data_IF_037120761353
#
_entry.id   IF_037120761353
#
_cell.length_a   1.000
_cell.length_b   1.000
_cell.length_c   1.000
_cell.angle_alpha   90.00
_cell.angle_beta   90.00
_cell.angle_gamma   90.00
#
_symmetry.space_group_name_H-M   'P 1'
#
loop_
_entity.id
_entity.type
_entity.pdbx_description
1 polymer ?
#
# COMPACT_ATOMS: atom_id res chain seq x y z
N UNK A 1 3.64 -35.53 8.60
CA UNK A 1 4.38 -34.30 8.11
C UNK A 1 3.81 -34.38 6.49
N UNK A 2 3.84 -33.05 5.98
CA UNK A 2 3.17 -32.86 4.69
C UNK A 2 4.33 -33.26 3.35
N UNK A 3 4.25 -33.89 2.39
CA UNK A 3 5.09 -34.45 1.58
C UNK A 3 5.63 -33.21 1.19
N UNK A 4 7.18 -33.29 0.85
CA UNK A 4 8.06 -31.69 0.79
C UNK A 4 7.71 -31.67 -0.78
N UNK A 5 7.40 -32.47 -1.41
CA UNK A 5 6.62 -31.86 -3.04
C UNK A 5 5.51 -30.52 -2.90
N UNK A 6 5.10 -30.24 -1.72
CA UNK A 6 3.84 -29.19 -1.64
C UNK A 6 4.35 -28.20 -0.55
N UNK A 7 6.16 -28.27 -0.55
CA UNK A 7 6.02 -26.85 0.03
C UNK A 7 6.80 -26.08 -1.49
N UNK A 8 5.77 -25.12 -1.24
CA UNK A 8 6.15 -24.06 -2.09
C UNK A 8 6.80 -23.10 -2.06
N UNK A 9 7.97 -23.24 -2.87
CA UNK A 9 9.66 -22.68 -2.72
C UNK A 9 9.12 -21.35 -2.74
N UNK A 10 9.72 -20.91 -1.04
CA UNK A 10 8.97 -19.25 -0.94
C UNK A 10 10.04 -18.81 -1.95
N UNK A 11 9.57 -17.68 -2.67
CA UNK A 11 9.77 -16.79 -3.58
C UNK A 11 11.07 -16.33 -2.83
N UNK A 12 11.99 -16.09 -3.79
CA UNK A 12 13.40 -15.65 -3.51
C UNK A 12 13.01 -13.63 -3.24
N UNK A 13 13.93 -13.60 -1.98
CA UNK A 13 13.89 -12.44 -1.43
C UNK A 13 14.46 -11.00 -2.27
N UNK A 14 13.62 -10.04 -2.58
CA UNK A 14 13.26 -9.10 -3.36
C UNK A 14 14.35 -7.77 -2.90
N UNK A 15 14.43 -6.80 -3.86
CA UNK A 15 15.20 -5.68 -2.94
C UNK A 15 14.77 -4.96 -2.79
N UNK A 16 13.78 -4.95 -1.45
CA UNK A 16 12.70 -4.04 -1.20
C UNK A 16 13.25 -3.06 -0.07
N UNK A 17 12.93 -1.47 -0.31
CA UNK A 17 13.82 -0.55 0.15
C UNK A 17 12.98 0.02 0.85
N UNK A 18 13.05 0.21 2.43
CA UNK A 18 12.04 1.51 3.62
C UNK A 18 12.67 2.56 3.14
N UNK A 19 11.48 3.21 3.16
CA UNK A 19 11.44 4.73 2.93
C UNK A 19 10.70 5.60 3.99
N UNK A 20 10.88 6.57 4.02
CA UNK A 20 9.73 7.87 5.21
C UNK A 20 9.66 8.83 4.04
N UNK A 21 8.49 9.08 3.98
CA UNK A 21 7.89 10.70 3.75
C UNK A 21 7.01 11.36 4.43
N UNK A 22 7.90 12.75 4.89
CA UNK A 22 6.47 13.57 5.32
C UNK A 22 5.32 14.41 4.74
N UNK A 23 3.83 13.71 5.44
CA UNK A 23 3.06 14.51 4.84
C UNK A 23 2.18 15.60 4.89
N UNK A 24 2.61 16.07 6.64
CA UNK A 24 2.07 17.13 6.77
C UNK A 24 3.34 17.93 8.03
N UNK A 25 3.34 18.98 7.84
CA UNK A 25 4.45 19.98 8.55
C UNK A 25 3.49 20.29 10.31
N UNK A 26 3.47 19.07 11.13
CA UNK A 26 2.59 19.30 12.46
C UNK A 26 3.58 18.14 13.12
N UNK A 27 4.18 18.62 14.55
CA UNK A 27 4.56 17.49 14.74
C UNK A 27 3.55 15.96 15.82
N UNK A 28 4.08 15.28 15.84
CA UNK A 28 3.41 14.30 16.57
C UNK A 28 3.25 14.34 18.04
N UNK A 29 2.20 13.17 18.79
CA UNK A 29 2.40 13.48 19.93
C UNK A 29 3.67 13.17 20.73
N UNK A 30 4.05 13.56 22.13
CA UNK A 30 5.20 13.56 22.71
C UNK A 30 5.56 12.07 22.71
N UNK A 31 4.75 10.98 22.82
CA UNK A 31 4.71 9.43 23.06
C UNK A 31 4.92 8.79 21.51
N UNK A 32 4.49 9.71 20.86
CA UNK A 32 4.69 8.91 19.08
C UNK A 32 5.66 9.91 18.47
N UNK A 33 6.34 10.75 18.58
CA UNK A 33 7.42 11.17 18.27
C UNK A 33 8.16 10.86 16.75
N UNK A 34 8.39 9.30 17.04
CA UNK A 34 9.10 8.46 15.86
C UNK A 34 8.27 8.03 14.35
N UNK A 35 6.82 8.75 14.75
CA UNK A 35 5.60 8.58 13.82
C UNK A 35 5.57 9.77 13.10
N UNK A 36 6.28 10.74 12.96
CA UNK A 36 6.17 12.23 12.35
C UNK A 36 6.11 12.29 10.72
N UNK A 37 6.93 11.14 10.54
CA UNK A 37 7.37 10.78 9.25
C UNK A 37 6.41 9.06 8.59
N UNK A 38 5.94 9.15 7.80
CA UNK A 38 4.87 8.17 7.16
C UNK A 38 6.29 6.55 6.57
N UNK A 39 5.82 5.74 6.95
CA UNK A 39 7.12 4.22 6.54
C UNK A 39 6.22 3.87 5.27
N UNK A 40 6.90 3.62 4.42
CA UNK A 40 6.34 2.77 2.92
C UNK A 40 7.77 2.04 2.54
N UNK A 41 7.93 1.19 1.27
CA UNK A 41 8.67 0.42 1.04
C UNK A 41 8.36 0.35 -0.45
N UNK A 42 9.38 0.18 -1.29
CA UNK A 42 9.02 -0.98 -2.65
C UNK A 42 10.15 -1.28 -3.34
N UNK A 43 10.13 -1.89 -4.49
CA UNK A 43 10.97 -2.66 -5.09
C UNK A 43 10.63 -2.17 -6.87
N UNK A 44 11.59 -2.12 -7.08
CA UNK A 44 11.73 -1.40 -8.58
C UNK A 44 12.38 -2.20 -9.72
N UNK A 45 11.63 -2.45 -11.29
CA UNK A 45 12.47 -2.90 -12.09
C UNK A 45 13.34 -1.98 -12.59
N UNK A 46 14.26 -2.90 -13.34
CA UNK A 46 15.67 -2.04 -14.18
C UNK A 46 14.80 -0.74 -15.36
N UNK A 47 13.92 -1.73 -16.09
CA UNK A 47 12.95 -1.49 -17.01
C UNK A 47 11.58 -1.09 -17.04
N UNK A 48 10.94 -0.43 -18.12
CA UNK A 48 9.66 0.22 -18.45
C UNK A 48 8.43 -0.85 -17.76
N UNK A 49 7.62 -1.13 -16.44
CA UNK A 49 7.31 -2.01 -16.16
C UNK A 49 5.76 -1.70 -15.43
N UNK A 50 4.47 -2.43 -15.58
CA UNK A 50 3.57 -1.86 -14.49
C UNK A 50 3.96 -1.39 -12.95
N UNK A 51 3.47 -0.63 -12.39
CA UNK A 51 3.59 -0.69 -11.04
C UNK A 51 2.03 -0.93 -10.09
N UNK A 52 2.55 -2.00 -9.47
CA UNK A 52 1.29 -1.67 -7.90
C UNK A 52 1.50 -1.29 -7.00
N UNK A 53 0.34 -0.65 -6.13
CA UNK A 53 0.28 -0.76 -5.23
C UNK A 53 -0.47 -1.38 -4.10
N UNK A 54 0.55 -1.82 -3.10
CA UNK A 54 -0.04 -3.08 -2.09
C UNK A 54 -0.93 -2.04 -0.98
N UNK A 55 -1.69 -2.43 -0.60
CA UNK A 55 -2.41 -1.87 1.17
C UNK A 55 -2.58 -3.07 1.84
N UNK A 56 -2.13 -2.80 2.71
CA UNK A 56 -1.62 -3.38 4.10
C UNK A 56 -3.69 -3.79 4.48
N UNK A 57 -3.76 -4.86 5.18
CA UNK A 57 -5.29 -5.35 5.86
C UNK A 57 -5.23 -4.35 7.24
N UNK A 58 -5.90 -4.66 7.89
CA UNK A 58 -6.37 -3.92 9.40
C UNK A 58 -4.87 -3.73 10.28
N UNK A 59 -4.51 -2.85 11.32
CA UNK A 59 -3.27 -2.87 11.83
C UNK A 59 -1.67 -3.34 11.14
N UNK A 60 -2.22 -3.75 9.59
CA UNK A 60 -0.98 -4.31 9.13
C UNK A 60 -0.21 -3.12 8.42
N UNK A 61 1.43 -3.07 8.51
CA UNK A 61 2.56 -2.35 8.33
C UNK A 61 2.84 -2.66 6.50
N UNK A 62 3.31 -1.82 5.90
CA UNK A 62 4.21 -2.28 4.41
C UNK A 62 4.92 -3.38 4.80
N UNK A 63 5.47 -4.11 5.58
CA UNK A 63 6.18 -4.53 5.68
C UNK A 63 5.97 -6.30 6.59
N UNK A 64 4.68 -6.03 6.68
CA UNK A 64 3.81 -7.33 7.46
C UNK A 64 3.98 -8.22 6.65
N UNK A 65 3.54 -9.77 7.30
CA UNK A 65 4.50 -10.81 6.48
C UNK A 65 3.05 -10.92 5.05
N UNK A 66 1.98 -10.58 4.81
CA UNK A 66 1.05 -10.51 3.67
C UNK A 66 1.77 -9.57 2.64
N UNK A 67 2.04 -8.57 3.41
CA UNK A 67 2.54 -7.90 2.02
C UNK A 67 3.31 -7.75 1.48
N UNK A 68 4.68 -8.39 2.46
CA UNK A 68 5.90 -8.99 2.06
C UNK A 68 5.62 -9.89 1.02
N UNK A 69 4.87 -11.12 0.90
CA UNK A 69 4.27 -12.44 0.07
C UNK A 69 4.06 -11.75 -1.02
N UNK A 70 3.05 -10.77 -0.91
CA UNK A 70 2.28 -9.81 -2.18
C UNK A 70 3.30 -9.33 -2.79
N UNK A 71 4.36 -8.72 -2.68
CA UNK A 71 5.15 -7.92 -3.37
C UNK A 71 6.02 -9.06 -3.71
N UNK A 72 6.46 -9.86 -3.09
CA UNK A 72 7.31 -11.29 -3.81
C UNK A 72 6.85 -11.31 -5.29
N UNK A 73 5.45 -11.84 -5.25
CA UNK A 73 4.78 -12.30 -5.93
C UNK A 73 4.84 -11.26 -7.67
N UNK A 74 4.12 -10.14 -7.47
CA UNK A 74 4.41 -9.12 -8.12
C UNK A 74 5.46 -9.06 -8.71
N UNK A 75 6.77 -8.67 -7.82
CA UNK A 75 7.83 -8.36 -8.29
C UNK A 75 8.31 -9.13 -9.30
N UNK A 76 8.27 -10.58 -9.11
CA UNK A 76 8.94 -11.54 -9.47
C UNK A 76 7.71 -11.76 -11.07
N UNK A 77 6.95 -10.92 -10.91
CA UNK A 77 5.77 -11.31 -12.16
C UNK A 77 5.98 -10.12 -12.90
N UNK A 78 7.20 -9.18 -12.51
CA UNK A 78 7.67 -8.03 -13.69
C UNK A 78 7.17 -6.93 -13.32
N UNK A 79 6.50 -6.64 -11.83
CA UNK A 79 6.21 -5.21 -11.71
C UNK A 79 6.88 -4.51 -10.52
N UNK A 80 6.76 -3.04 -11.12
CA UNK A 80 7.36 -2.24 -10.18
C UNK A 80 6.82 -2.51 -8.74
N UNK A 81 7.04 -2.68 -7.35
CA UNK A 81 5.94 -2.62 -6.07
C UNK A 81 5.91 -1.44 -5.18
N UNK A 82 4.91 -1.00 -4.64
CA UNK A 82 4.48 0.32 -4.00
C UNK A 82 4.02 -0.69 -2.67
N UNK A 83 4.42 -0.53 -1.64
CA UNK A 83 4.29 -1.42 -0.22
C UNK A 83 3.35 -0.30 0.72
N UNK A 84 2.26 -0.34 1.20
CA UNK A 84 1.85 0.50 1.86
C UNK A 84 1.30 0.09 3.37
N UNK A 85 1.22 0.67 4.34
CA UNK A 85 0.77 0.47 5.77
C UNK A 85 -0.77 1.23 5.58
N UNK A 86 -2.03 -0.31 6.41
CA UNK A 86 -3.03 0.63 6.73
C UNK A 86 -3.16 1.60 7.41
N UNK A 87 -4.51 2.23 7.11
CA UNK A 87 -4.73 3.55 7.44
C UNK A 87 -4.98 3.37 9.37
N UNK A 88 -5.02 2.04 9.55
CA UNK A 88 -5.37 1.58 10.84
C UNK A 88 -4.21 1.65 11.87
N UNK A 89 -3.07 1.62 11.28
CA UNK A 89 -1.71 1.66 12.08
C UNK A 89 -1.39 2.49 12.19
N UNK A 90 -0.76 2.82 13.70
CA UNK A 90 -0.28 4.35 14.47
C UNK A 90 0.14 5.10 13.73
N UNK A 91 1.52 4.61 12.90
CA UNK A 91 2.28 5.16 11.89
C UNK A 91 1.42 6.05 11.29
N UNK A 92 0.81 5.27 10.58
CA UNK A 92 -0.16 5.99 9.11
C UNK A 92 -1.15 7.30 9.74
N UNK A 93 -2.08 6.62 11.05
CA UNK A 93 -2.96 7.63 11.69
C UNK A 93 -2.28 9.07 12.16
N UNK A 94 -1.37 9.16 12.72
CA UNK A 94 -0.46 10.14 13.16
C UNK A 94 0.26 10.66 12.08
N UNK A 95 0.90 9.70 10.98
CA UNK A 95 1.83 10.69 9.79
C UNK A 95 1.17 11.19 8.72
N UNK A 96 -0.24 10.28 8.05
CA UNK A 96 -0.61 10.50 7.21
C UNK A 96 -2.20 11.04 6.81
N UNK A 97 -2.86 10.50 8.19
CA UNK A 97 -4.48 11.39 8.22
C UNK A 97 -4.48 12.56 8.32
N UNK A 98 -5.72 12.85 7.82
CA UNK A 98 -6.12 13.94 8.00
C UNK A 98 -6.94 14.30 9.09
N UNK A 99 -7.36 13.85 9.51
CA UNK A 99 -8.65 13.78 10.59
C UNK A 99 -7.87 12.94 11.89
N UNK A 100 -7.20 12.18 11.81
CA UNK A 100 -6.05 11.44 12.69
C UNK A 100 -7.13 10.37 13.88
N UNK A 101 -8.37 9.95 12.56
CA UNK A 101 -9.23 9.37 13.01
C UNK A 101 -9.11 8.23 11.77
N UNK A 102 -9.16 6.96 11.92
CA UNK A 102 -9.23 6.01 11.13
C UNK A 102 -11.14 5.34 10.96
N UNK A 103 -11.22 4.58 10.03
CA UNK A 103 -12.14 3.69 10.42
C UNK A 103 -13.33 4.25 9.55
N UNK A 104 -13.32 5.39 8.95
CA UNK A 104 -14.25 6.11 7.77
C UNK A 104 -13.73 5.79 6.38
N UNK A 105 -14.38 5.03 5.41
CA UNK A 105 -13.66 4.42 4.87
C UNK A 105 -13.26 5.60 3.37
N UNK A 106 -14.27 6.66 3.38
CA UNK A 106 -14.07 7.68 2.24
C UNK A 106 -12.67 8.55 2.59
N UNK A 107 -12.79 8.83 4.05
CA UNK A 107 -11.70 10.21 4.84
C UNK A 107 -10.32 8.80 4.06
N UNK A 108 -10.35 7.36 4.81
CA UNK A 108 -9.01 6.64 4.71
C UNK A 108 -8.60 6.41 3.75
N UNK A 109 -9.53 6.07 2.28
CA UNK A 109 -9.17 5.99 0.90
C UNK A 109 -8.62 7.34 0.19
N UNK A 110 -8.94 8.75 1.14
CA UNK A 110 -8.55 10.11 0.55
C UNK A 110 -6.90 10.12 0.76
N UNK A 111 -7.00 9.23 2.49
CA UNK A 111 -5.77 9.96 2.75
C UNK A 111 -4.57 8.90 1.93
N UNK A 112 -4.73 7.43 1.82
CA UNK A 112 -4.30 6.63 0.85
C UNK A 112 -3.54 7.30 -0.73
N UNK A 113 -5.11 7.84 -1.01
CA UNK A 113 -4.57 8.47 -2.39
C UNK A 113 -3.64 9.48 -2.39
N UNK A 114 -3.84 10.64 -1.55
CA UNK A 114 -2.59 11.68 -1.54
C UNK A 114 -1.46 10.58 -1.42
N UNK A 115 -1.17 9.84 -0.15
CA UNK A 115 0.20 9.38 0.05
C UNK A 115 0.68 8.43 -1.36
N UNK A 116 -0.39 7.89 -2.04
CA UNK A 116 0.36 7.02 -3.48
C UNK A 116 0.73 8.15 -3.92
N UNK A 117 0.00 9.54 -4.14
CA UNK A 117 0.21 10.37 -5.32
C UNK A 117 1.78 11.03 -4.82
N UNK A 118 2.25 11.21 -3.64
CA UNK A 118 3.52 11.71 -3.07
C UNK A 118 4.38 10.92 -3.20
N UNK A 119 4.05 9.73 -3.40
CA UNK A 119 5.59 8.59 -3.46
C UNK A 119 5.61 8.33 -4.97
N UNK A 120 4.79 8.35 -5.69
CA UNK A 120 4.36 8.46 -7.26
C UNK A 120 5.29 9.90 -7.68
N UNK A 121 5.32 11.07 -6.95
CA UNK A 121 6.01 12.30 -7.61
C UNK A 121 7.50 11.53 -7.42
N UNK A 122 7.69 11.11 -6.16
CA UNK A 122 9.06 11.13 -5.56
C UNK A 122 10.05 9.81 -6.68
N UNK A 123 9.14 8.81 -7.37
CA UNK A 123 9.35 7.71 -8.10
C UNK A 123 9.55 7.61 -9.62
N UNK A 124 8.40 8.76 -10.01
CA UNK A 124 8.71 8.83 -11.58
C UNK A 124 9.50 9.60 -12.26
N UNK A 125 10.16 9.67 -11.28
CA UNK A 125 11.61 10.23 -12.12
C UNK A 125 12.83 9.44 -11.88
N UNK A 126 12.20 8.33 -11.43
CA UNK A 126 13.63 7.46 -11.22
C UNK A 126 12.94 6.24 -12.24
N UNK A 127 12.21 5.85 -12.42
CA UNK A 127 11.34 4.72 -13.20
C UNK A 127 10.48 5.24 -14.21
N UNK A 128 10.06 4.05 -15.47
CA UNK A 128 9.24 4.22 -16.24
C UNK A 128 8.05 3.51 -16.17
N UNK A 129 6.90 4.10 -15.48
CA UNK A 129 5.36 2.71 -15.42
C UNK A 129 4.44 3.40 -17.21
N UNK A 130 4.17 2.02 -16.83
CA UNK A 130 3.68 1.49 -18.35
C UNK A 130 1.90 1.49 -17.80
N UNK A 131 1.34 0.82 -16.73
CA UNK A 131 0.12 0.78 -16.18
C UNK A 131 0.52 0.80 -14.46
N UNK A 132 -1.06 1.55 -14.41
CA UNK A 132 -1.03 1.61 -12.69
C UNK A 132 -2.13 0.28 -12.21
N UNK A 133 -1.67 -0.41 -11.16
CA UNK A 133 -2.79 -1.44 -10.69
C UNK A 133 -2.44 -1.23 -8.67
N UNK A 134 -3.81 -1.72 -8.02
CA UNK A 134 -3.85 -1.36 -6.75
C UNK A 134 -4.17 -2.70 -6.30
N UNK A 135 -4.05 -3.40 -5.27
CA UNK A 135 -4.76 -4.29 -4.76
C UNK A 135 -4.46 -4.54 -2.97
N UNK A 136 -4.93 -4.99 -2.48
CA UNK A 136 -5.13 -5.62 -0.58
C UNK A 136 -5.32 -7.08 -0.94
N UNK A 137 -5.58 -6.82 0.40
CA UNK A 137 -6.04 -7.80 1.73
C UNK A 137 -7.01 -7.90 2.77
N UNK A 138 -8.03 -8.03 2.75
CA UNK A 138 -9.56 -8.10 4.18
C UNK A 138 -9.66 -6.14 3.53
N UNK A 139 -9.13 -5.37 4.77
CA UNK A 139 -9.76 -4.11 4.88
C UNK A 139 -8.86 -3.32 3.48
N UNK A 140 -7.47 -4.25 3.43
CA UNK A 140 -6.98 -3.44 2.57
C UNK A 140 -7.17 -3.48 0.70
N UNK A 141 -8.13 -4.75 1.43
CA UNK A 141 -8.96 -4.75 -0.21
C UNK A 141 -10.70 -3.73 -0.45
N UNK A 142 -10.54 -3.85 0.60
CA UNK A 142 -11.54 -2.78 1.03
C UNK A 142 -11.09 -1.27 0.68
N UNK A 143 -10.06 -1.20 1.10
CA UNK A 143 -9.92 0.17 0.54
C UNK A 143 -9.16 0.67 -0.56
N UNK A 144 -8.60 -0.61 -1.22
CA UNK A 144 -8.03 -0.72 -3.05
C UNK A 144 -9.16 -0.26 -3.76
N UNK A 145 -10.52 -0.87 -3.29
CA UNK A 145 -12.03 -0.39 -3.95
C UNK A 145 -12.16 0.98 -3.78
N UNK A 146 -12.45 1.54 -2.69
CA UNK A 146 -12.29 3.00 -2.66
C UNK A 146 -11.79 4.47 -3.29
N UNK A 147 -10.09 3.51 -3.25
CA UNK A 147 -8.89 4.15 -4.22
C UNK A 147 -9.57 4.33 -5.47
N UNK A 148 -10.00 2.98 -5.91
CA UNK A 148 -9.96 2.98 -7.44
C UNK A 148 -11.49 3.78 -7.64
N UNK A 149 -12.03 4.25 -7.19
CA UNK A 149 -13.42 4.84 -7.42
C UNK A 149 -13.14 6.31 -7.15
N UNK A 150 -12.47 6.86 -6.37
CA UNK A 150 -12.02 8.11 -6.20
C UNK A 150 -10.72 8.48 -8.07
N UNK A 151 -10.05 7.65 -7.94
CA UNK A 151 -8.99 7.64 -8.88
C UNK A 151 -10.39 7.71 -10.81
N UNK A 152 -11.12 7.70 -10.66
CA UNK A 152 -12.40 7.43 -11.43
C UNK A 152 -12.46 9.12 -11.59
N UNK A 153 -12.42 10.01 -10.93
CA UNK A 153 -12.45 11.08 -10.87
C UNK A 153 -11.64 11.82 -10.79
N UNK A 154 -10.65 11.53 -9.98
CA UNK A 154 -9.17 12.20 -10.06
C UNK A 154 -8.16 12.20 -11.22
N UNK A 155 -8.32 10.94 -11.92
CA UNK A 155 -7.91 10.60 -13.24
C UNK A 155 -6.35 10.57 -13.17
N UNK A 156 -5.26 10.59 -12.01
CA UNK A 156 -4.00 10.66 -11.63
C UNK A 156 -3.21 9.19 -12.20
N UNK A 157 -3.79 8.20 -11.97
CA UNK A 157 -3.55 6.69 -11.69
C UNK A 157 -4.12 5.88 -13.43
N UNK A 158 -5.22 6.20 -13.79
CA UNK A 158 -6.64 5.23 -14.03
C UNK A 158 -5.69 4.51 -14.22
N UNK A 159 -6.50 3.40 -13.02
CA UNK A 159 -6.19 1.96 -12.93
C UNK A 159 -6.55 0.69 -13.38
N UNK A 160 -5.55 -0.09 -14.14
CA UNK A 160 -6.00 -0.41 -15.40
C UNK A 160 -6.79 -1.86 -14.51
N UNK A 161 -6.13 -2.12 -12.86
CA UNK A 161 -6.92 -3.03 -12.32
C UNK A 161 -6.81 -2.84 -11.22
N UNK A 162 -8.27 -3.34 -10.45
CA UNK A 162 -7.64 -3.52 -8.45
C UNK A 162 -7.84 -4.85 -8.65
N UNK A 163 -7.33 -5.45 -7.90
CA UNK A 163 -7.30 -6.98 -7.45
C UNK A 163 -8.09 -7.08 -5.71
N UNK A 164 -8.85 -7.47 -5.20
CA UNK A 164 -9.22 -7.20 -4.07
C UNK A 164 -9.49 -8.64 -3.74
N UNK A 165 -8.49 -9.10 -2.39
CA UNK A 165 -8.48 -9.83 -2.06
C UNK A 165 -8.97 -10.27 -0.68
N UNK A 166 -10.49 -10.80 -0.61
CA UNK A 166 -10.92 -11.48 0.42
C UNK A 166 -11.35 -9.41 1.54
N UNK A 167 -11.85 -8.98 0.30
CA UNK A 167 -12.66 -8.12 1.15
C UNK A 167 -13.48 -7.51 1.80
N UNK A 168 -13.90 -7.18 2.94
CA UNK A 168 -15.01 -7.37 3.84
C UNK A 168 -16.06 -6.98 2.73
N UNK A 169 -17.35 -7.27 2.94
CA UNK A 169 -18.83 -6.63 2.09
C UNK A 169 -19.33 -6.05 2.97
N UNK A 170 -19.08 -6.39 4.07
CA UNK A 170 -19.72 -5.34 5.41
C UNK A 170 -18.99 -4.74 6.62
N UNK A 171 -18.91 -3.65 6.52
CA UNK A 171 -17.99 -3.45 8.09
C UNK A 171 -19.17 -3.24 9.24
N UNK A 172 -20.20 -3.48 9.09
CA UNK A 172 -21.41 -2.71 10.05
C UNK A 172 -22.23 -4.49 9.78
N UNK A 173 -22.03 -4.88 10.76
CA UNK A 173 -23.21 -6.30 10.97
C UNK A 173 -22.14 -7.48 12.25
N UNK A 174 -21.83 -6.85 13.41
CA UNK A 174 -21.39 -7.16 14.34
C UNK A 174 -21.58 -6.73 15.49
#
# INVERSE_FOLDING_TARGET
>A
GTPEKYRAELPEEIPLKKRKIRIFDRDAPEALWHDEELRYSYALQKKAAPLVFLIAGTGGSHTGGKNKNMARAFYQAGFHVVSLSSPTLPNFVVSASRTSVTGHAVHDAEDLYRVMELVWNRLKKKIEVTDFFVTGYSLGGFNAAFVTWLDERKQVFKFKKALLINPPVRLYNS
#
